data_IF_679116928229
#
_entry.id   IF_679116928229
#
_cell.length_a   1.000
_cell.length_b   1.000
_cell.length_c   1.000
_cell.angle_alpha   90.00
_cell.angle_beta   90.00
_cell.angle_gamma   90.00
#
_symmetry.space_group_name_H-M   'P 1'
#
loop_
_entity.id
_entity.type
_entity.pdbx_description
1 polymer ?
#
# COMPACT_ATOMS: atom_id res chain seq x y z
N UNK A 1 -43.14 -63.33 -15.06
CA UNK A 1 -43.15 -61.37 -15.16
C UNK A 1 -42.54 -60.76 -13.75
N UNK A 2 -40.62 -60.93 -14.18
CA UNK A 2 -39.85 -60.75 -12.94
C UNK A 2 -39.48 -59.32 -13.23
N UNK A 3 -39.52 -58.58 -12.49
CA UNK A 3 -39.35 -56.83 -12.35
C UNK A 3 -38.16 -56.93 -12.33
N UNK A 4 -37.20 -56.81 -13.03
CA UNK A 4 -35.75 -55.94 -12.59
C UNK A 4 -35.60 -54.57 -12.31
N UNK A 5 -34.85 -54.59 -11.04
CA UNK A 5 -35.00 -53.12 -10.49
C UNK A 5 -33.32 -53.17 -10.77
N UNK A 6 -33.02 -52.09 -11.32
CA UNK A 6 -32.07 -51.48 -11.79
C UNK A 6 -31.66 -50.48 -10.43
N UNK A 7 -30.03 -50.56 -9.46
CA UNK A 7 -29.51 -49.99 -9.34
C UNK A 7 -28.79 -49.19 -9.35
N UNK A 8 -29.35 -47.37 -9.45
CA UNK A 8 -28.29 -46.39 -9.97
C UNK A 8 -27.48 -46.27 -8.42
N UNK A 9 -26.21 -46.58 -9.20
CA UNK A 9 -24.65 -46.68 -8.63
C UNK A 9 -24.70 -44.23 -8.83
N UNK A 10 -24.82 -44.59 -7.50
CA UNK A 10 -24.23 -42.92 -7.02
C UNK A 10 -22.83 -42.45 -6.58
N UNK A 11 -22.02 -41.90 -7.81
CA UNK A 11 -20.91 -41.90 -7.78
C UNK A 11 -20.75 -40.54 -7.13
N UNK A 12 -20.52 -40.72 -5.84
CA UNK A 12 -19.90 -39.38 -4.91
C UNK A 12 -18.38 -39.17 -5.28
N UNK A 13 -18.41 -38.10 -5.92
CA UNK A 13 -16.88 -37.20 -6.30
C UNK A 13 -17.07 -36.26 -5.27
N UNK A 14 -15.73 -37.17 -4.37
CA UNK A 14 -14.80 -36.88 -3.17
C UNK A 14 -13.84 -35.60 -3.45
N UNK A 15 -14.18 -34.21 -4.24
CA UNK A 15 -13.49 -33.12 -3.95
C UNK A 15 -12.56 -32.76 -2.99
N UNK A 16 -11.83 -33.52 -2.82
CA UNK A 16 -10.66 -33.19 -2.17
C UNK A 16 -10.17 -31.59 -2.25
N UNK A 17 -11.04 -30.83 -1.43
CA UNK A 17 -10.36 -29.34 -1.12
C UNK A 17 -8.89 -29.75 -0.86
N UNK A 18 -8.01 -29.59 -1.40
CA UNK A 18 -6.25 -28.97 -1.24
C UNK A 18 -6.49 -27.60 -0.34
N UNK A 19 -6.68 -27.73 0.91
CA UNK A 19 -6.38 -26.76 1.63
C UNK A 19 -5.33 -26.13 1.66
N UNK A 20 -4.66 -25.21 0.93
CA UNK A 20 -3.47 -24.88 0.56
C UNK A 20 -3.05 -24.52 1.62
N UNK A 21 -1.60 -24.89 2.34
CA UNK A 21 -0.92 -25.28 3.23
C UNK A 21 -1.01 -23.00 2.44
N UNK A 22 -0.88 -22.42 3.68
CA UNK A 22 -1.00 -20.83 4.10
C UNK A 22 0.99 -21.16 4.24
N UNK A 23 1.76 -21.51 2.94
CA UNK A 23 3.12 -21.67 2.97
C UNK A 23 3.24 -20.33 3.78
N UNK A 24 4.14 -19.81 5.06
CA UNK A 24 4.07 -18.94 5.89
C UNK A 24 4.92 -18.19 4.83
N UNK A 25 4.03 -16.65 4.57
CA UNK A 25 4.64 -15.92 3.52
C UNK A 25 5.60 -15.45 3.62
N UNK A 26 6.69 -16.06 2.95
CA UNK A 26 8.07 -15.45 2.86
C UNK A 26 8.30 -13.89 2.53
N UNK A 27 6.94 -12.94 2.42
CA UNK A 27 6.78 -12.26 2.64
C UNK A 27 6.68 -10.98 3.65
N UNK A 28 7.62 -9.85 3.76
CA UNK A 28 6.63 -9.17 4.79
C UNK A 28 6.75 -7.43 4.36
N UNK A 29 5.31 -6.69 4.91
CA UNK A 29 5.04 -5.63 4.80
C UNK A 29 6.26 -4.66 5.29
N UNK A 30 7.33 -3.99 4.61
CA UNK A 30 7.94 -2.80 4.82
C UNK A 30 7.82 -1.35 4.68
N UNK A 31 6.74 -1.27 4.29
CA UNK A 31 6.02 0.18 4.28
C UNK A 31 4.71 -0.10 3.76
N UNK A 32 3.89 0.82 4.51
CA UNK A 32 2.71 1.13 4.56
C UNK A 32 2.13 2.67 4.81
N UNK A 33 0.59 2.62 3.59
CA UNK A 33 0.49 4.34 3.93
C UNK A 33 -0.97 3.87 4.16
N UNK A 34 -1.71 4.31 5.49
CA UNK A 34 -3.37 3.70 6.17
C UNK A 34 -3.80 4.00 5.46
N UNK A 35 -5.21 3.29 4.69
CA UNK A 35 -6.42 3.94 3.58
C UNK A 35 -7.42 4.86 4.29
N UNK A 36 -7.42 5.61 3.79
CA UNK A 36 -8.97 6.88 4.65
C UNK A 36 -9.77 6.66 3.76
N UNK A 37 -11.08 7.03 4.15
CA UNK A 37 -11.90 7.38 3.14
C UNK A 37 -11.76 9.08 2.82
N UNK A 38 -11.86 9.38 1.55
CA UNK A 38 -11.82 10.50 0.98
C UNK A 38 -12.83 11.70 1.77
N UNK A 39 -12.64 12.64 2.31
CA UNK A 39 -13.79 13.87 3.01
C UNK A 39 -14.44 14.50 2.27
N UNK A 40 -15.42 14.60 2.78
CA UNK A 40 -16.65 15.12 2.51
C UNK A 40 -15.92 16.83 1.96
N UNK A 41 -16.54 17.72 1.19
CA UNK A 41 -16.15 19.10 0.96
C UNK A 41 -16.20 20.09 2.12
N UNK A 42 -17.11 20.04 2.94
CA UNK A 42 -17.25 20.44 4.16
C UNK A 42 -16.20 20.35 5.49
N UNK A 43 -15.70 19.04 5.28
CA UNK A 43 -14.72 19.03 6.43
C UNK A 43 -13.33 20.02 6.26
N UNK A 44 -12.94 20.65 7.79
CA UNK A 44 -12.14 21.14 7.96
C UNK A 44 -10.87 21.54 7.22
N UNK A 45 -10.29 20.17 6.64
CA UNK A 45 -9.45 20.49 6.16
C UNK A 45 -9.07 19.70 4.46
N UNK A 46 -8.66 20.39 3.59
CA UNK A 46 -8.16 19.97 2.35
C UNK A 46 -7.71 19.02 1.85
N UNK A 47 -8.33 18.15 1.00
CA UNK A 47 -8.01 16.71 1.04
C UNK A 47 -6.55 16.73 0.17
N UNK A 48 -6.37 17.60 -0.48
CA UNK A 48 -5.00 18.03 -1.28
C UNK A 48 -4.82 16.71 -2.80
N UNK A 49 -6.18 16.68 -3.06
CA UNK A 49 -6.32 15.83 -4.43
C UNK A 49 -6.96 16.34 -5.31
N UNK A 50 -6.81 16.30 -6.58
CA UNK A 50 -7.81 16.88 -7.33
C UNK A 50 -9.15 16.20 -7.20
N UNK A 51 -10.41 16.42 -8.10
CA UNK A 51 -11.56 15.86 -7.66
C UNK A 51 -11.45 14.88 -8.56
N UNK A 52 -10.93 14.78 -9.84
CA UNK A 52 -10.15 13.73 -10.54
C UNK A 52 -8.71 13.45 -10.98
N UNK A 53 -8.61 12.34 -11.28
CA UNK A 53 -7.31 11.88 -11.87
C UNK A 53 -7.56 11.55 -13.20
N UNK A 54 -6.85 12.04 -14.56
CA UNK A 54 -7.06 11.70 -15.83
C UNK A 54 -6.32 11.91 -16.97
N UNK A 55 -5.56 10.72 -17.61
CA UNK A 55 -4.45 10.64 -18.06
C UNK A 55 -3.18 11.88 -17.59
N UNK A 56 -3.05 11.05 -16.28
CA UNK A 56 -2.18 11.21 -15.59
C UNK A 56 -1.44 10.32 -15.01
N UNK A 57 0.22 10.43 -14.43
CA UNK A 57 1.00 9.86 -14.06
C UNK A 57 0.78 10.14 -12.36
N UNK A 58 0.73 9.34 -11.50
CA UNK A 58 0.72 9.48 -9.82
C UNK A 58 2.04 9.01 -9.86
N UNK A 59 3.08 9.72 -9.27
CA UNK A 59 4.60 9.41 -8.39
C UNK A 59 4.41 9.61 -7.24
N UNK A 60 4.77 8.26 -6.77
CA UNK A 60 5.11 8.54 -5.23
C UNK A 60 6.38 7.77 -4.57
N UNK A 61 7.15 8.71 -3.56
CA UNK A 61 7.96 8.13 -2.69
C UNK A 61 7.67 7.70 -1.47
N UNK A 62 8.58 6.18 -2.03
CA UNK A 62 8.04 5.34 -0.44
C UNK A 62 9.26 4.77 0.48
N UNK A 63 10.20 5.15 1.84
CA UNK A 63 11.33 4.84 2.28
C UNK A 63 10.91 3.43 2.92
N UNK A 64 11.33 2.59 2.52
CA UNK A 64 10.89 0.83 2.90
C UNK A 64 12.07 0.83 4.53
N UNK A 65 11.72 0.27 5.05
CA UNK A 65 11.78 -0.27 6.75
C UNK A 65 13.25 -1.20 6.30
N UNK A 66 12.64 -2.29 5.82
CA UNK A 66 13.75 -3.91 5.55
C UNK A 66 13.83 -3.80 4.11
N UNK A 67 14.91 -4.06 3.94
CA UNK A 67 15.17 -4.89 2.57
C UNK A 67 14.94 -6.40 1.81
N UNK A 68 15.39 -6.94 1.12
CA UNK A 68 14.69 -8.03 0.49
C UNK A 68 15.51 -8.35 -1.42
N UNK A 69 14.79 -9.70 -1.62
CA UNK A 69 15.62 -9.93 -2.95
C UNK A 69 14.53 -9.45 -3.64
N UNK A 70 13.53 -9.65 -3.65
CA UNK A 70 12.08 -9.27 -4.28
C UNK A 70 11.27 -8.21 -3.70
N UNK A 71 9.89 -7.87 -4.44
CA UNK A 71 9.11 -6.73 -3.92
C UNK A 71 7.78 -6.88 -4.80
N UNK A 72 6.67 -6.70 -3.66
CA UNK A 72 5.71 -6.30 -4.33
C UNK A 72 4.49 -5.03 -3.68
N UNK A 73 4.10 -4.76 -4.52
CA UNK A 73 2.82 -3.37 -4.60
C UNK A 73 1.91 -4.06 -3.91
N UNK A 74 1.09 -3.39 -3.04
CA UNK A 74 0.23 -3.67 -1.94
C UNK A 74 -0.87 -2.40 -2.80
N UNK A 75 -1.75 -2.10 -3.76
CA UNK A 75 -2.65 -0.95 -4.36
C UNK A 75 -4.00 -1.56 -3.74
N UNK A 76 -4.61 -0.49 -3.20
CA UNK A 76 -6.22 -0.59 -2.50
C UNK A 76 -7.27 0.34 -2.99
N UNK A 77 -8.80 -0.43 -3.36
CA UNK A 77 -9.64 0.64 -3.71
C UNK A 77 -10.48 0.58 -2.29
N UNK A 78 -10.09 0.47 -1.54
CA UNK A 78 -11.23 -0.16 0.25
C UNK A 78 -12.67 1.01 0.34
N UNK A 79 -12.31 2.11 -0.22
CA UNK A 79 -13.96 2.83 0.02
C UNK A 79 -14.01 3.15 -1.15
N UNK A 80 -13.91 2.88 -2.60
CA UNK A 80 -14.11 2.92 -3.64
C UNK A 80 -15.38 2.11 -3.75
N UNK A 81 -16.56 2.50 -4.68
CA UNK A 81 -17.65 1.86 -5.00
C UNK A 81 -17.94 2.08 -6.47
N UNK A 82 -16.45 2.21 -7.47
CA UNK A 82 -16.79 1.35 -8.66
C UNK A 82 -15.18 1.08 -9.10
N UNK A 83 -14.85 0.06 -9.64
CA UNK A 83 -13.64 -0.69 -10.20
C UNK A 83 -12.78 0.63 -10.32
N UNK A 84 -11.37 0.79 -9.84
CA UNK A 84 -10.29 1.42 -10.56
C UNK A 84 -9.59 0.91 -10.93
N UNK A 85 -9.19 1.71 -12.84
CA UNK A 85 -8.32 1.28 -13.18
C UNK A 85 -7.32 1.68 -13.18
N UNK A 86 -5.87 0.73 -13.17
CA UNK A 86 -4.30 1.36 -13.64
C UNK A 86 -3.73 0.95 -14.64
N UNK A 87 -3.25 1.40 -15.74
CA UNK A 87 -3.24 1.61 -17.21
C UNK A 87 -1.56 1.33 -17.26
N UNK A 88 -0.67 1.49 -16.34
CA UNK A 88 0.09 0.78 -16.18
C UNK A 88 1.17 1.87 -14.80
N UNK A 89 1.95 0.73 -14.56
CA UNK A 89 2.80 0.80 -13.15
C UNK A 89 4.20 0.62 -13.33
N UNK A 90 5.03 1.25 -12.86
CA UNK A 90 6.40 1.03 -12.31
C UNK A 90 6.73 1.30 -11.19
N UNK A 91 7.84 0.40 -10.89
CA UNK A 91 8.73 0.64 -9.63
C UNK A 91 10.18 0.70 -9.86
N UNK A 92 10.72 2.13 -9.35
CA UNK A 92 12.38 2.01 -9.37
C UNK A 92 13.07 2.55 -8.00
N UNK A 93 14.50 2.09 -8.31
CA UNK A 93 15.20 2.83 -6.88
C UNK A 93 15.23 4.52 -7.13
N UNK A 94 15.39 5.34 -5.88
CA UNK A 94 15.42 6.79 -5.71
C UNK A 94 16.92 7.27 -5.35
N UNK A 95 16.95 8.06 -5.92
CA UNK A 95 18.18 9.26 -5.46
C UNK A 95 17.93 10.22 -5.36
N UNK A 96 17.87 11.08 -3.97
CA UNK A 96 17.45 12.84 -4.30
C UNK A 96 16.72 12.82 -5.32
N UNK A 97 15.29 12.82 -4.89
CA UNK A 97 13.95 12.37 -6.33
C UNK A 97 13.87 12.07 -7.79
N UNK A 98 15.23 11.66 -8.20
CA UNK A 98 15.27 11.17 -9.94
C UNK A 98 15.25 9.46 -9.56
N UNK A 99 15.03 9.06 -10.57
CA UNK A 99 15.23 7.48 -10.93
C UNK A 99 16.36 7.29 -11.48
N UNK A 100 17.59 6.54 -10.82
CA UNK A 100 18.66 5.73 -11.10
C UNK A 100 18.26 5.31 -12.66
N UNK A 101 18.87 5.87 -13.56
CA UNK A 101 18.91 5.15 -15.10
C UNK A 101 19.32 4.26 -16.02
N UNK A 102 19.10 2.99 -14.67
CA UNK A 102 18.98 1.23 -15.18
C UNK A 102 17.96 0.68 -13.99
N UNK A 103 16.80 1.36 -13.16
CA UNK A 103 16.42 0.91 -12.44
C UNK A 103 14.72 1.19 -12.47
N UNK A 104 14.16 1.31 -13.71
CA UNK A 104 12.41 1.35 -14.00
C UNK A 104 12.48 -0.25 -14.34
N UNK A 105 11.42 -1.15 -13.24
CA UNK A 105 10.95 -2.31 -13.80
C UNK A 105 9.37 -2.20 -13.99
N UNK A 106 8.76 -2.89 -15.07
CA UNK A 106 7.33 -2.92 -14.69
C UNK A 106 6.68 -3.64 -13.83
N UNK A 107 5.61 -3.54 -13.56
CA UNK A 107 4.96 -4.25 -12.14
C UNK A 107 3.66 -4.71 -12.97
N UNK A 108 3.64 -5.96 -13.10
CA UNK A 108 2.59 -6.64 -13.56
C UNK A 108 1.71 -7.34 -12.74
N UNK A 109 0.52 -7.65 -12.92
CA UNK A 109 -0.96 -8.08 -12.28
C UNK A 109 -1.45 -9.24 -12.69
N UNK A 110 -1.13 -10.40 -12.19
CA UNK A 110 -0.98 -11.73 -13.06
C UNK A 110 -0.85 -11.53 -14.19
N UNK A 111 0.60 -11.28 -15.00
CA UNK A 111 0.71 -11.26 -15.67
C UNK A 111 0.40 -10.08 -16.93
N UNK A 112 -0.31 -9.08 -16.56
CA UNK A 112 -0.77 -8.36 -17.10
C UNK A 112 -0.49 -6.46 -16.64
N UNK A 113 -0.25 -5.80 -17.98
CA UNK A 113 0.20 -4.55 -17.06
C UNK A 113 -0.76 -3.62 -16.60
N UNK A 114 -2.26 -4.23 -16.82
CA UNK A 114 -3.11 -3.21 -16.76
C UNK A 114 -3.76 -3.66 -15.59
N UNK A 115 -3.74 -3.00 -14.70
CA UNK A 115 -4.73 -3.60 -13.31
C UNK A 115 -6.21 -3.01 -12.99
N UNK A 116 -6.97 -3.81 -12.55
CA UNK A 116 -8.39 -3.43 -12.14
C UNK A 116 -8.51 -4.11 -10.94
N UNK A 117 -8.92 -3.09 -9.69
CA UNK A 117 -9.30 -3.11 -8.29
C UNK A 117 -10.92 -2.98 -8.45
N UNK A 118 -11.28 -4.29 -7.84
CA UNK A 118 -12.41 -4.27 -7.64
C UNK A 118 -12.87 -3.33 -5.97
N UNK A 119 -14.14 -3.52 -5.93
CA UNK A 119 -14.77 -1.84 -5.16
C UNK A 119 -14.74 -2.57 -3.89
N UNK A 120 -13.95 -2.02 -2.76
CA UNK A 120 -13.25 -2.47 -1.20
C UNK A 120 -12.59 -3.50 -1.04
N UNK A 121 -11.94 -3.77 -2.39
CA UNK A 121 -10.65 -4.77 -2.60
C UNK A 121 -9.50 -4.19 -2.26
N UNK A 122 -8.62 -4.70 -2.04
CA UNK A 122 -7.26 -4.56 -3.23
C UNK A 122 -6.79 -5.56 -3.51
N UNK A 123 -5.47 -5.68 -4.24
CA UNK A 123 -4.70 -5.80 -5.60
C UNK A 123 -3.37 -5.88 -5.27
N UNK A 124 -2.70 -7.10 -4.97
CA UNK A 124 -0.98 -7.92 -4.73
C UNK A 124 -0.66 -7.48 -6.31
N UNK A 125 0.55 -7.26 -6.61
CA UNK A 125 1.38 -7.32 -7.76
C UNK A 125 2.00 -8.37 -7.69
N UNK A 126 2.04 -9.03 -8.99
CA UNK A 126 3.28 -10.11 -8.98
C UNK A 126 4.64 -10.18 -8.38
N UNK A 127 5.11 -10.85 -8.17
CA UNK A 127 6.99 -10.39 -7.53
C UNK A 127 7.43 -9.91 -9.09
N UNK A 128 8.21 -8.70 -8.17
CA UNK A 128 9.01 -8.02 -9.21
C UNK A 128 10.52 -8.57 -8.87
N UNK A 129 11.50 -8.69 -9.24
CA UNK A 129 12.84 -9.31 -8.89
C UNK A 129 13.83 -8.20 -9.06
N UNK A 130 13.59 -7.31 -7.63
CA UNK A 130 14.40 -6.31 -7.53
C UNK A 130 15.11 -6.42 -6.05
N UNK A 131 16.12 -6.96 -6.21
CA UNK A 131 17.26 -6.73 -4.68
C UNK A 131 17.47 -5.06 -4.47
N UNK A 132 16.44 -4.69 -3.57
CA UNK A 132 16.59 -3.59 -2.16
C UNK A 132 16.95 -3.80 -1.12
N UNK A 133 18.14 -2.84 -0.64
CA UNK A 133 18.57 -2.60 0.49
C UNK A 133 17.85 -2.03 1.49
N UNK A 134 18.14 -2.54 2.76
CA UNK A 134 17.04 -1.77 4.17
C UNK A 134 17.39 -0.06 3.76
N UNK A 135 16.17 0.57 4.03
CA UNK A 135 16.18 1.87 4.14
C UNK A 135 16.30 2.66 2.70
N UNK A 136 15.96 2.15 1.63
CA UNK A 136 15.77 2.52 0.49
C UNK A 136 14.38 2.93 0.45
N UNK A 137 14.90 4.11 -0.36
CA UNK A 137 13.58 4.61 -0.93
C UNK A 137 13.26 4.44 -2.56
N UNK A 138 12.41 3.78 -2.46
CA UNK A 138 11.07 3.27 -4.35
C UNK A 138 10.45 4.32 -4.43
N UNK A 139 10.51 4.75 -6.04
CA UNK A 139 9.76 5.57 -6.91
C UNK A 139 8.76 4.44 -7.25
N UNK A 140 7.36 5.15 -7.06
CA UNK A 140 5.98 3.64 -7.55
C UNK A 140 5.69 5.24 -8.61
N UNK A 141 5.72 4.68 -10.09
CA UNK A 141 4.79 5.35 -10.63
C UNK A 141 3.60 4.80 -11.04
N UNK A 142 2.46 4.95 -10.96
CA UNK A 142 1.18 3.97 -11.86
C UNK A 142 0.47 5.60 -12.33
N UNK A 143 -0.24 4.95 -13.73
CA UNK A 143 -0.47 5.93 -15.31
C UNK A 143 -2.15 5.53 -14.86
N UNK A 144 -2.75 6.80 -14.74
CA UNK A 144 -4.43 6.67 -14.78
C UNK A 144 -4.88 7.39 -15.97
N UNK A 145 -5.28 6.57 -17.65
CA UNK A 145 -5.72 6.76 -18.32
C UNK A 145 -7.08 7.40 -18.04
N UNK A 146 -7.99 6.62 -17.53
CA UNK A 146 -9.64 7.33 -17.69
C UNK A 146 -9.75 8.22 -16.41
N UNK A 147 -10.18 9.19 -16.35
CA UNK A 147 -11.56 9.85 -15.34
C UNK A 147 -11.48 9.25 -14.25
N UNK A 148 -10.68 9.42 -13.23
CA UNK A 148 -10.88 8.84 -11.95
C UNK A 148 -11.23 9.79 -10.44
N UNK A 149 -11.95 9.57 -10.13
CA UNK A 149 -12.66 10.02 -8.58
C UNK A 149 -12.04 8.75 -7.75
N UNK A 150 -10.98 9.42 -6.72
CA UNK A 150 -10.57 8.62 -5.91
C UNK A 150 -11.54 8.70 -4.33
N UNK A 151 -11.93 7.16 -3.91
CA UNK A 151 -12.40 7.25 -2.55
C UNK A 151 -11.59 6.74 -1.56
N UNK A 152 -10.79 6.28 -2.05
CA UNK A 152 -9.27 6.11 -0.60
C UNK A 152 -8.35 7.41 -1.05
N UNK A 153 -7.47 7.50 0.41
CA UNK A 153 -6.20 8.36 -0.17
C UNK A 153 -5.95 8.57 1.54
N UNK A 154 -4.57 8.90 1.91
CA UNK A 154 -4.37 8.61 2.44
C UNK A 154 -3.50 9.93 3.21
N UNK A 155 -4.16 11.42 4.19
CA UNK A 155 -3.77 12.74 3.71
C UNK A 155 -2.58 13.16 4.34
N UNK A 156 -1.84 13.01 4.93
CA UNK A 156 -0.75 13.61 5.43
C UNK A 156 0.55 12.94 5.61
N UNK A 157 1.11 12.19 4.06
CA UNK A 157 1.85 11.12 3.93
C UNK A 157 3.45 11.92 4.23
N UNK A 158 3.18 13.24 4.80
CA UNK A 158 4.79 13.78 4.92
C UNK A 158 5.73 13.79 3.94
N UNK A 159 5.41 13.06 2.80
CA UNK A 159 5.87 12.63 1.79
C UNK A 159 5.68 13.54 0.39
N UNK A 160 6.29 14.88 -0.79
CA UNK A 160 6.01 14.98 -1.93
C UNK A 160 5.26 13.71 -2.77
N UNK A 161 4.20 14.20 -3.57
CA UNK A 161 3.78 13.07 -4.51
C UNK A 161 3.76 14.07 -5.73
N UNK A 162 3.62 13.60 -7.07
CA UNK A 162 3.45 13.99 -8.02
C UNK A 162 2.55 13.50 -8.44
N UNK A 163 2.00 15.04 -9.40
CA UNK A 163 0.72 14.09 -10.67
C UNK A 163 0.83 14.80 -11.88
N UNK A 164 1.47 14.11 -12.51
CA UNK A 164 2.03 14.26 -13.89
C UNK A 164 1.36 14.10 -14.74
N UNK A 165 0.88 14.99 -16.26
CA UNK A 165 0.25 14.76 -17.19
C UNK A 165 0.97 13.76 -18.36
N UNK A 166 0.36 13.02 -18.83
CA UNK A 166 0.07 11.95 -19.91
C UNK A 166 0.90 10.84 -19.24
N UNK A 167 1.29 9.80 -19.74
CA UNK A 167 1.87 8.54 -19.45
C UNK A 167 3.46 8.38 -18.75
N UNK A 168 4.10 9.08 -17.90
CA UNK A 168 5.36 9.11 -17.42
C UNK A 168 6.14 8.37 -16.61
N UNK A 169 5.40 6.45 -16.57
CA UNK A 169 5.87 5.92 -15.94
C UNK A 169 7.19 5.38 -15.89
N UNK A 170 7.97 5.69 -17.34
CA UNK A 170 9.46 5.61 -17.33
C UNK A 170 10.08 6.89 -17.52
N UNK A 171 9.75 7.49 -17.18
CA UNK A 171 10.56 9.34 -17.01
C UNK A 171 11.32 9.51 -15.65
N UNK A 172 12.68 9.15 -16.29
CA UNK A 172 13.77 9.04 -14.97
C UNK A 172 13.59 10.32 -14.02
N UNK A 173 13.24 11.68 -14.55
CA UNK A 173 12.74 13.05 -14.27
C UNK A 173 11.20 13.46 -13.90
N UNK A 174 11.58 14.36 -12.81
CA UNK A 174 9.77 14.61 -12.49
C UNK A 174 9.99 15.79 -13.34
N UNK A 175 8.59 16.18 -14.50
CA UNK A 175 8.97 17.11 -14.82
C UNK A 175 8.28 18.54 -13.90
N UNK A 176 8.87 20.26 -14.23
CA UNK A 176 9.19 21.32 -13.59
C UNK A 176 7.32 21.82 -13.41
N UNK A 177 6.39 21.42 -14.34
CA UNK A 177 5.21 21.32 -14.58
C UNK A 177 4.31 21.00 -13.76
N UNK A 178 4.56 19.50 -12.88
CA UNK A 178 4.49 18.40 -12.13
C UNK A 178 3.76 18.97 -10.79
N UNK A 179 2.20 18.85 -10.81
CA UNK A 179 1.84 19.01 -9.54
C UNK A 179 1.57 18.11 -8.74
N UNK A 180 2.27 19.04 -7.43
CA UNK A 180 2.37 18.39 -6.18
C UNK A 180 1.00 17.96 -5.21
N UNK A 181 1.32 16.94 -4.32
CA UNK A 181 0.59 16.71 -3.45
C UNK A 181 1.54 15.84 -2.24
N UNK A 182 0.81 16.33 -1.15
CA UNK A 182 1.41 15.37 0.10
C UNK A 182 0.48 14.07 0.91
N UNK A 183 -0.83 13.86 -0.25
CA UNK A 183 -1.43 12.93 -0.34
C UNK A 183 -0.96 11.61 -0.93
N UNK A 184 -0.89 10.81 -0.48
CA UNK A 184 -1.31 9.05 -0.85
C UNK A 184 -2.34 8.55 -1.72
N UNK A 185 -2.51 8.06 -3.08
CA UNK A 185 -3.55 7.44 -3.47
C UNK A 185 -2.72 6.18 -4.10
N UNK A 186 -3.82 5.01 -4.51
CA UNK A 186 -3.67 4.20 -4.78
C UNK A 186 -2.58 2.83 -3.82
N UNK A 187 -1.32 3.41 -3.58
CA UNK A 187 -0.49 2.76 -2.66
C UNK A 187 -0.56 2.64 -1.10
N UNK A 188 -1.13 1.34 -0.88
CA UNK A 188 -1.41 0.96 0.59
C UNK A 188 -0.37 0.49 1.56
N UNK A 189 0.50 -0.40 0.77
CA UNK A 189 1.95 -1.28 1.43
C UNK A 189 3.02 -1.76 0.05
N UNK A 190 3.76 -1.77 1.02
CA UNK A 190 5.08 -2.38 -0.28
C UNK A 190 5.45 -3.85 0.52
N UNK A 191 5.70 -4.80 -0.16
CA UNK A 191 6.10 -5.94 0.73
C UNK A 191 7.14 -6.22 0.01
N UNK A 192 8.38 -6.99 0.58
CA UNK A 192 9.71 -7.51 0.31
C UNK A 192 9.47 -9.05 0.99
N UNK A 193 10.40 -9.73 0.10
CA UNK A 193 10.88 -11.28 0.04
C UNK A 193 12.47 -10.91 1.06
N UNK A 194 12.75 -10.79 2.43
CA UNK A 194 13.69 -10.74 3.18
C UNK A 194 14.13 -12.34 2.91
N UNK A 195 15.91 -12.08 2.85
CA UNK A 195 17.19 -12.91 2.55
C UNK A 195 16.73 -13.83 3.99
N UNK A 196 16.28 -13.35 5.05
CA UNK A 196 16.45 -14.28 6.44
C UNK A 196 15.16 -14.11 7.07
N UNK A 197 14.55 -14.71 7.60
CA UNK A 197 13.49 -14.21 8.55
C UNK A 197 13.62 -13.31 9.48
N UNK A 198 12.36 -12.37 8.83
CA UNK A 198 12.08 -11.23 9.61
C UNK A 198 10.56 -11.06 10.37
N UNK A 199 10.59 -9.95 10.97
CA UNK A 199 9.60 -9.66 11.75
C UNK A 199 9.12 -8.08 11.34
N UNK A 200 7.73 -8.14 11.82
CA UNK A 200 6.95 -6.65 11.52
C UNK A 200 6.29 -5.99 12.72
N UNK A 201 6.81 -5.12 12.59
CA UNK A 201 6.06 -3.92 14.06
C UNK A 201 5.24 -3.05 13.45
N UNK A 202 4.44 -3.66 13.41
CA UNK A 202 3.11 -2.51 12.92
C UNK A 202 2.91 -1.15 14.17
N UNK A 203 2.95 -0.34 14.18
CA UNK A 203 2.68 1.37 14.66
C UNK A 203 1.51 1.72 14.41
N UNK A 204 0.55 1.78 14.93
CA UNK A 204 -1.44 2.16 14.92
C UNK A 204 -0.99 3.59 16.07
N UNK A 205 -1.79 4.85 15.80
CA UNK A 205 -1.84 5.98 16.28
C UNK A 205 -2.48 7.40 15.59
N UNK A 206 -2.17 8.48 16.02
CA UNK A 206 -2.48 9.61 15.65
C UNK A 206 -1.69 10.41 15.14
N UNK A 207 -1.88 11.44 15.02
CA UNK A 207 -0.97 12.76 14.17
C UNK A 207 0.43 12.71 14.75
N UNK A 208 0.80 12.35 16.11
CA UNK A 208 2.25 11.78 16.53
C UNK A 208 2.67 10.52 15.27
N UNK A 209 2.01 9.75 15.30
CA UNK A 209 2.84 8.56 14.71
C UNK A 209 2.53 8.64 13.12
N UNK A 210 1.51 9.81 12.61
CA UNK A 210 1.35 10.40 11.74
C UNK A 210 2.41 10.47 11.11
N UNK A 211 2.83 11.56 11.63
CA UNK A 211 4.29 12.26 11.75
C UNK A 211 3.94 13.96 11.51
N UNK A 212 3.18 14.14 12.20
CA UNK A 212 2.59 15.93 12.14
C UNK A 212 4.40 16.30 12.59
N UNK A 213 4.37 17.91 11.98
CA UNK A 213 5.88 18.04 12.48
C UNK A 213 6.51 17.82 11.70
N UNK A 214 6.72 16.57 11.37
CA UNK A 214 8.01 15.85 10.75
C UNK A 214 8.53 16.76 9.39
N UNK A 215 9.70 17.02 9.46
CA UNK A 215 10.22 17.82 8.14
C UNK A 215 9.61 17.34 6.75
N UNK A 216 9.17 17.65 6.06
CA UNK A 216 8.59 17.18 4.82
C UNK A 216 9.70 16.87 4.04
N UNK A 217 9.47 15.39 3.20
CA UNK A 217 10.33 14.72 2.88
C UNK A 217 11.34 14.23 3.35
N UNK A 218 12.27 14.50 4.61
CA UNK A 218 13.24 14.11 5.05
C UNK A 218 13.03 12.77 5.78
N UNK A 219 12.24 11.93 6.17
CA UNK A 219 12.51 10.74 6.48
C UNK A 219 12.22 10.89 7.96
N UNK A 220 11.81 11.77 9.01
CA UNK A 220 12.34 12.32 10.32
C UNK A 220 11.15 11.75 11.22
N UNK A 221 10.21 11.27 11.00
CA UNK A 221 9.37 10.82 11.67
C UNK A 221 9.97 9.87 12.84
N UNK A 222 9.05 9.49 14.27
CA UNK A 222 10.19 8.53 15.02
C UNK A 222 9.90 7.29 14.86
N UNK A 223 8.52 6.67 13.86
CA UNK A 223 8.73 5.31 13.33
C UNK A 223 9.91 5.19 12.34
N UNK A 224 10.51 6.68 11.52
CA UNK A 224 11.55 6.38 10.53
C UNK A 224 12.71 5.94 11.86
N UNK A 225 13.20 6.35 12.70
CA UNK A 225 14.05 6.60 13.89
C UNK A 225 13.60 5.03 14.82
N UNK A 226 12.81 4.73 14.81
CA UNK A 226 12.28 3.35 15.07
C UNK A 226 12.69 2.05 14.33
N UNK A 227 12.51 2.48 12.85
CA UNK A 227 12.87 1.56 11.88
C UNK A 227 14.38 1.25 11.88
N UNK A 228 14.94 2.17 12.12
CA UNK A 228 16.75 2.36 11.98
C UNK A 228 17.18 1.51 12.84
N UNK A 229 16.54 1.67 13.56
CA UNK A 229 17.06 1.08 15.47
C UNK A 229 16.77 -0.78 15.24
N UNK A 230 15.33 -0.87 14.33
CA UNK A 230 15.29 -2.43 14.89
C UNK A 230 15.48 -3.33 13.25
N UNK A 231 16.03 -2.39 12.59
CA UNK A 231 16.43 -3.34 11.00
C UNK A 231 17.76 -4.13 11.11
N UNK A 232 18.49 -3.29 12.25
CA UNK A 232 19.79 -4.64 12.78
C UNK A 232 19.26 -5.90 13.53
N UNK A 233 18.06 -5.66 13.91
CA UNK A 233 17.70 -7.33 14.66
C UNK A 233 16.54 -7.49 13.71
N UNK A 234 16.51 -7.38 12.15
CA UNK A 234 15.56 -8.21 11.21
C UNK A 234 14.10 -7.70 11.71
N UNK A 235 13.28 -6.42 12.10
CA UNK A 235 12.58 -6.32 12.06
C UNK A 235 12.21 -4.83 11.42
N UNK A 236 11.34 -4.56 10.45
CA UNK A 236 10.56 -4.13 10.43
C UNK A 236 9.36 -3.23 10.58
N UNK A 237 9.16 -1.66 10.72
CA UNK A 237 8.49 -1.36 10.90
C UNK A 237 7.66 -0.62 10.03
N UNK A 238 6.78 -1.12 10.11
CA UNK A 238 5.20 0.06 9.67
C UNK A 238 4.58 0.79 10.33
N UNK A 239 4.30 2.18 9.43
CA UNK A 239 3.64 3.24 10.32
C UNK A 239 2.30 3.39 9.77
N UNK A 240 1.77 3.16 10.70
CA UNK A 240 0.01 3.29 10.29
C UNK A 240 -1.11 4.57 11.09
N UNK A 241 -0.08 5.24 11.15
CA UNK A 241 -0.75 6.47 11.88
C UNK A 241 -1.89 7.27 11.24
N UNK A 242 -2.65 7.76 11.68
CA UNK A 242 -3.80 8.35 10.45
C UNK A 242 -4.04 9.77 11.67
N UNK A 243 -3.14 11.09 11.49
CA UNK A 243 -3.89 12.04 12.11
C UNK A 243 -5.40 12.22 12.77
N UNK A 244 -5.78 12.90 13.73
CA UNK A 244 -6.89 12.35 14.05
C UNK A 244 -7.66 11.73 14.10
N UNK A 245 -6.71 10.49 14.20
CA UNK A 245 -7.48 8.89 14.74
C UNK A 245 -7.66 8.83 16.50
N UNK A 246 -9.02 7.93 16.65
CA UNK A 246 -9.73 7.87 17.87
C UNK A 246 -9.67 6.10 18.00
N UNK A 247 -9.23 5.83 19.31
CA UNK A 247 -9.64 4.42 19.51
C UNK A 247 -10.47 4.16 19.26
N UNK A 248 -11.84 4.12 19.40
CA UNK A 248 -13.27 3.79 19.60
C UNK A 248 -13.84 4.34 18.56
N UNK A 249 -13.86 5.42 17.78
CA UNK A 249 -14.96 6.48 17.16
C UNK A 249 -13.94 6.57 15.96
N UNK A 250 -14.44 6.93 14.72
CA UNK A 250 -14.16 7.34 13.70
C UNK A 250 -13.51 8.93 13.84
N UNK A 251 -12.72 9.38 13.27
CA UNK A 251 -11.99 10.72 13.39
C UNK A 251 -12.02 11.22 11.89
N UNK A 252 -11.40 11.43 11.85
CA UNK A 252 -10.10 11.88 10.38
C UNK A 252 -10.03 10.62 9.33
N UNK A 253 -10.09 9.32 9.59
CA UNK A 253 -10.03 8.14 9.41
C UNK A 253 -10.88 7.35 9.86
N UNK A 254 -11.12 5.79 9.78
CA UNK A 254 -12.01 4.92 10.98
C UNK A 254 -10.93 4.75 11.95
N UNK A 255 -11.38 4.20 13.18
CA UNK A 255 -11.64 4.24 14.02
C UNK A 255 -10.23 2.74 14.63
N UNK A 256 -9.01 3.17 15.55
CA UNK A 256 -7.96 2.10 15.36
C UNK A 256 -8.89 0.86 15.87
N UNK A 257 -9.49 0.45 16.75
CA UNK A 257 -10.63 -0.47 16.73
C UNK A 257 -11.11 -1.65 15.45
N UNK A 258 -11.34 -0.53 14.47
CA UNK A 258 -12.27 -1.21 13.23
C UNK A 258 -11.04 -1.48 12.40
N UNK A 259 -9.60 -1.13 12.54
CA UNK A 259 -8.56 -1.34 11.58
C UNK A 259 -7.76 -1.99 11.76
N UNK A 260 -8.01 -2.79 13.20
CA UNK A 260 -7.30 -3.52 13.52
C UNK A 260 -7.01 -4.99 12.85
N UNK A 261 -8.48 -5.57 12.56
CA UNK A 261 -8.67 -6.66 11.43
C UNK A 261 -8.50 -6.53 10.26
N UNK A 262 -9.24 -4.99 9.85
CA UNK A 262 -9.82 -4.84 8.72
C UNK A 262 -8.27 -4.40 7.76
N UNK A 263 -7.25 -3.98 8.44
CA UNK A 263 -6.22 -3.21 7.97
C UNK A 263 -4.59 -4.15 8.52
N UNK A 264 -4.38 -3.59 9.74
CA UNK A 264 -3.20 -3.80 10.66
C UNK A 264 -3.14 -5.25 10.94
N UNK A 265 -3.73 -6.55 11.20
CA UNK A 265 -3.86 -7.51 11.48
C UNK A 265 -3.50 -8.54 9.99
N UNK A 266 -3.99 -7.73 9.07
CA UNK A 266 -3.38 -8.17 7.10
C UNK A 266 -2.24 -7.52 6.71
N UNK A 267 -1.80 -7.36 7.35
CA UNK A 267 0.14 -6.94 6.65
C UNK A 267 1.08 -8.01 6.63
N UNK A 268 1.60 -8.84 6.15
CA UNK A 268 2.53 -9.31 6.09
C UNK A 268 3.40 -9.49 7.13
N UNK A 269 3.76 -10.42 8.30
CA UNK A 269 4.82 -10.59 8.66
C UNK A 269 4.75 -10.25 10.72
N UNK A 270 3.50 -9.06 10.42
CA UNK A 270 3.26 -9.17 11.98
C UNK A 270 3.68 -9.41 12.86
N UNK A 271 4.01 -9.36 14.00
CA UNK A 271 4.58 -9.85 15.35
C UNK A 271 4.25 -9.25 16.47
N UNK A 272 4.13 -7.57 16.78
CA UNK A 272 3.94 -7.13 17.28
C UNK A 272 3.40 -5.67 16.73
N UNK A 273 2.45 -5.14 17.71
CA UNK A 273 1.97 -4.04 17.78
C UNK A 273 2.28 -2.90 18.65
N UNK A 274 2.37 -1.52 18.56
CA UNK A 274 2.66 -0.30 19.18
C UNK A 274 1.16 0.23 18.79
N UNK A 275 0.20 0.84 19.85
CA UNK A 275 -0.59 1.40 19.85
C UNK A 275 -0.26 2.75 20.74
N UNK A 276 -0.38 3.64 19.86
CA UNK A 276 0.27 4.85 20.28
C UNK A 276 -1.19 6.27 19.98
N UNK A 277 -2.24 6.19 20.45
CA UNK A 277 -3.54 6.78 20.22
C UNK A 277 -3.96 7.60 21.61
N UNK A 278 -4.43 8.81 21.71
CA UNK A 278 -4.92 9.30 22.65
C UNK A 278 -5.25 10.80 22.38
N UNK A 279 -4.36 11.24 21.85
CA UNK A 279 -4.71 12.90 21.44
C UNK A 279 -5.70 13.33 21.13
N UNK A 280 -6.28 12.55 20.41
CA UNK A 280 -7.40 13.26 19.67
C UNK A 280 -8.66 12.91 20.03
N UNK A 281 -9.29 13.94 20.97
CA UNK A 281 -10.73 13.92 21.81
C UNK A 281 -11.73 14.21 20.45
#
# INVERSE_FOLDING_TARGET
MKLYQATLFSLVLITSFAQADVENSQWITTWSASPQKVWNKDFVFPTLIPEQVSNQTIRQMSKISLGGEAVRLVFTNQYGKQPLYIDQTTIGLANAATLKSKSIYPVYFSGQLKARILPGKQLISDPIQLPVPDHTQLVVNSFIQKPTTFKTFHWDAKQTSWLIRGNQTTNLTTPTDAKTTTARLLLSAIEVKPKQKAHVVAVVGDSITDGATATLDANTRWTDFLAKRLSVHRMAVVNNGISGNRLLTDGMGDSVLKRLNSEIFQYSGVKTLIVLVGMSL
#
